data_IF_701557850233
#
_entry.id   IF_701557850233
#
_cell.length_a   1.000
_cell.length_b   1.000
_cell.length_c   1.000
_cell.angle_alpha   90.00
_cell.angle_beta   90.00
_cell.angle_gamma   90.00
#
_symmetry.space_group_name_H-M   'P 1'
#
loop_
_entity.id
_entity.type
_entity.pdbx_description
1 polymer ?
#
# COMPACT_ATOMS: atom_id res chain seq x y z
N UNK A 1 -17.22 2.33 9.41
CA UNK A 1 -16.40 2.62 10.26
C UNK A 1 -16.70 4.24 10.51
N UNK A 2 -16.45 5.20 9.56
CA UNK A 2 -16.08 6.39 9.83
C UNK A 2 -16.89 6.62 10.89
N UNK A 3 -18.80 6.44 10.62
CA UNK A 3 -19.64 6.67 11.79
C UNK A 3 -19.41 6.06 12.84
N UNK A 4 -18.53 5.14 12.92
CA UNK A 4 -18.19 4.51 14.39
C UNK A 4 -17.36 5.43 14.99
N UNK A 5 -16.29 5.45 14.37
CA UNK A 5 -15.01 6.84 14.78
C UNK A 5 -15.89 8.13 15.80
N UNK A 6 -17.04 8.41 14.49
CA UNK A 6 -17.70 9.88 14.75
C UNK A 6 -18.25 9.60 15.87
N UNK A 7 -18.97 8.63 16.61
CA UNK A 7 -20.32 8.45 17.43
C UNK A 7 -19.44 8.21 18.20
N UNK A 8 -18.13 7.44 18.77
CA UNK A 8 -17.64 6.99 19.79
C UNK A 8 -16.46 8.47 20.33
N UNK A 9 -16.25 9.59 19.26
CA UNK A 9 -15.62 10.62 19.93
C UNK A 9 -16.19 11.49 20.91
N UNK A 10 -18.08 11.22 21.30
CA UNK A 10 -18.45 12.01 22.09
C UNK A 10 -18.81 11.13 23.18
N UNK A 11 -18.25 10.29 23.30
CA UNK A 11 -17.80 9.57 24.87
C UNK A 11 -16.46 9.66 25.14
N UNK A 12 -15.56 9.94 24.57
CA UNK A 12 -14.15 10.50 24.84
C UNK A 12 -13.53 11.23 25.85
N UNK A 13 -13.21 10.91 26.64
CA UNK A 13 -12.46 11.91 27.94
C UNK A 13 -11.62 12.76 27.21
N UNK A 14 -10.11 11.95 26.67
CA UNK A 14 -8.74 12.56 26.12
C UNK A 14 -9.44 13.82 25.19
N UNK A 15 -9.93 13.36 23.91
CA UNK A 15 -11.05 13.62 23.10
C UNK A 15 -11.20 15.13 23.25
N UNK A 16 -11.86 14.93 24.48
CA UNK A 16 -12.79 16.20 24.72
C UNK A 16 -12.02 17.19 25.89
N UNK A 17 -11.05 16.70 26.25
CA UNK A 17 -9.55 17.85 26.94
C UNK A 17 -9.15 18.41 26.08
N UNK A 18 -8.75 17.70 24.48
CA UNK A 18 -8.65 18.36 23.29
C UNK A 18 -9.34 19.63 22.50
N UNK A 19 -10.85 19.40 22.79
CA UNK A 19 -11.58 20.27 22.71
C UNK A 19 -11.62 21.53 23.39
N UNK A 20 -11.85 21.39 24.71
CA UNK A 20 -11.78 22.26 25.39
C UNK A 20 -10.21 23.08 25.44
N UNK A 21 -9.30 22.32 25.24
CA UNK A 21 -7.92 23.27 25.19
C UNK A 21 -7.84 24.16 23.75
N UNK A 22 -8.42 23.17 22.54
CA UNK A 22 -9.03 24.06 21.55
C UNK A 22 -9.57 25.36 22.03
N UNK A 23 -10.65 25.24 22.43
CA UNK A 23 -11.22 26.63 22.85
C UNK A 23 -10.63 27.59 23.49
N UNK A 24 -9.87 27.27 24.11
CA UNK A 24 -8.84 27.94 24.90
C UNK A 24 -7.62 28.57 24.52
N UNK A 25 -7.73 28.60 22.63
CA UNK A 25 -6.47 28.85 22.11
C UNK A 25 -5.17 28.23 22.15
N UNK A 26 -5.05 27.01 22.61
CA UNK A 26 -3.52 26.56 22.89
C UNK A 26 -2.67 25.28 21.87
N UNK A 27 -3.99 24.96 21.28
CA UNK A 27 -3.70 23.75 19.81
C UNK A 27 -3.77 24.51 19.00
N UNK A 28 -3.58 24.95 18.15
CA UNK A 28 -3.91 25.44 17.02
C UNK A 28 -3.85 23.98 15.16
N UNK A 29 -3.44 23.06 15.82
CA UNK A 29 -3.28 21.80 15.41
C UNK A 29 -4.63 20.78 15.09
N UNK A 30 -5.54 21.25 16.09
CA UNK A 30 -7.03 20.16 15.94
C UNK A 30 -8.10 21.46 15.40
N UNK A 31 -8.67 20.77 15.25
CA UNK A 31 -10.10 21.53 14.90
C UNK A 31 -11.37 20.86 14.89
N UNK A 32 -12.51 21.33 15.14
CA UNK A 32 -13.74 20.71 15.16
C UNK A 32 -14.78 21.10 14.76
N UNK A 33 -15.48 20.21 13.83
CA UNK A 33 -16.37 21.00 12.55
C UNK A 33 -18.28 20.94 13.22
N UNK A 34 -18.74 21.48 12.24
CA UNK A 34 -20.10 21.59 12.47
C UNK A 34 -20.73 20.50 13.27
N UNK A 35 -20.41 19.36 13.08
CA UNK A 35 -20.59 18.19 13.19
C UNK A 35 -20.34 18.14 15.09
N UNK A 36 -19.50 18.70 15.61
CA UNK A 36 -18.88 18.41 17.00
C UNK A 36 -17.64 17.24 16.41
N UNK A 37 -17.44 16.86 15.16
CA UNK A 37 -16.37 15.49 14.89
C UNK A 37 -14.63 16.53 15.42
N UNK A 38 -13.91 16.03 15.67
CA UNK A 38 -12.63 16.19 15.79
C UNK A 38 -11.57 15.79 15.02
N UNK A 39 -10.89 16.79 14.64
CA UNK A 39 -9.89 16.59 13.37
C UNK A 39 -8.56 16.97 13.92
N UNK A 40 -7.60 16.35 13.65
CA UNK A 40 -6.11 16.81 13.72
C UNK A 40 -5.48 16.86 12.60
N UNK A 41 -5.47 18.88 12.27
CA UNK A 41 -5.34 18.73 10.80
C UNK A 41 -6.53 18.51 9.43
N UNK A 42 -6.20 17.59 8.75
CA UNK A 42 -7.31 16.65 7.54
C UNK A 42 -7.05 15.65 8.05
N UNK A 43 -7.06 15.21 9.28
CA UNK A 43 -7.29 13.57 9.76
C UNK A 43 -7.89 13.11 11.01
N UNK A 44 -8.99 12.58 10.72
CA UNK A 44 -9.89 11.99 11.51
C UNK A 44 -9.65 11.50 13.20
N UNK A 45 -9.22 12.60 14.21
CA UNK A 45 -9.22 11.85 15.71
C UNK A 45 -9.78 10.50 15.83
N UNK A 46 -9.25 9.21 15.88
CA UNK A 46 -9.97 8.32 16.97
C UNK A 46 -9.55 8.12 18.53
N UNK A 47 -11.00 7.89 19.22
CA UNK A 47 -11.08 7.71 20.34
C UNK A 47 -10.22 6.89 20.97
N UNK A 48 -9.88 6.99 22.18
CA UNK A 48 -9.34 6.11 23.12
C UNK A 48 -9.64 4.52 23.18
N UNK A 49 -10.71 4.32 22.28
CA UNK A 49 -11.48 2.91 22.82
C UNK A 49 -10.48 1.96 21.89
N UNK A 50 -9.91 1.09 22.58
CA UNK A 50 -8.61 0.08 22.11
C UNK A 50 -9.98 -0.93 20.98
N UNK A 51 -11.52 -1.43 21.23
CA UNK A 51 -11.69 -2.12 20.40
C UNK A 51 -12.10 -1.47 19.05
N UNK A 52 -11.83 0.08 19.20
CA UNK A 52 -12.15 0.97 17.77
C UNK A 52 -11.03 0.87 16.97
N UNK A 53 -9.28 1.43 17.76
CA UNK A 53 -8.03 1.20 17.12
C UNK A 53 -7.92 0.12 16.84
N UNK A 54 -7.93 -1.14 17.01
CA UNK A 54 -7.94 -2.45 16.76
C UNK A 54 -9.02 -2.36 15.66
N UNK A 55 -9.87 -2.63 15.47
CA UNK A 55 -10.57 -2.77 14.32
C UNK A 55 -10.23 -1.51 12.97
N UNK A 56 -9.84 -0.51 13.34
CA UNK A 56 -8.74 0.10 12.38
C UNK A 56 -7.99 -0.68 11.98
N UNK A 57 -7.11 -0.98 12.67
CA UNK A 57 -5.44 -2.20 12.41
C UNK A 57 -5.71 -3.15 11.90
N UNK A 58 -6.96 -3.75 12.53
CA UNK A 58 -7.08 -4.89 11.56
C UNK A 58 -7.94 -5.02 10.15
N UNK A 59 -8.09 -3.42 9.77
CA UNK A 59 -8.99 -3.40 8.28
C UNK A 59 -7.63 -2.90 7.46
N UNK A 60 -6.92 -2.70 8.21
CA UNK A 60 -5.62 -2.17 7.41
C UNK A 60 -4.15 -3.02 6.91
N UNK A 61 -4.64 -3.97 8.34
CA UNK A 61 -3.68 -4.84 8.22
C UNK A 61 -3.83 -6.19 7.77
N UNK A 62 -5.29 -6.56 7.45
CA UNK A 62 -5.87 -8.13 7.00
C UNK A 62 -6.67 -8.02 5.85
N UNK A 63 -6.77 -6.75 5.07
CA UNK A 63 -7.51 -6.22 4.17
C UNK A 63 -6.56 -7.54 3.00
N UNK A 64 -7.50 -8.00 1.55
CA UNK A 64 -7.24 -8.28 0.33
C UNK A 64 -6.38 -7.03 -0.38
N UNK A 65 -6.79 -5.74 -0.10
CA UNK A 65 -5.52 -4.66 -0.82
C UNK A 65 -4.70 -4.71 0.26
N UNK A 66 -3.91 -4.61 1.08
CA UNK A 66 -3.18 -4.00 1.92
C UNK A 66 -2.03 -5.32 1.86
N UNK A 67 -2.59 -6.44 2.27
CA UNK A 67 -1.61 -7.71 2.55
C UNK A 67 -0.74 -7.65 3.71
N UNK A 68 -0.98 -7.85 4.62
CA UNK A 68 -0.39 -7.83 5.64
C UNK A 68 0.82 -6.70 5.97
N UNK A 69 0.94 -5.75 5.17
CA UNK A 69 2.03 -4.58 5.76
C UNK A 69 2.61 -4.30 6.58
N UNK A 70 4.29 -4.63 6.40
CA UNK A 70 4.79 -3.94 7.56
C UNK A 70 4.56 -2.77 8.59
N UNK A 71 5.01 -2.42 9.88
CA UNK A 71 4.36 -1.06 10.60
C UNK A 71 5.01 0.03 10.09
N UNK A 72 6.11 0.05 9.22
CA UNK A 72 6.13 1.25 8.66
C UNK A 72 5.15 2.27 7.25
N UNK A 73 4.65 1.07 6.74
CA UNK A 73 3.86 0.86 5.50
C UNK A 73 2.47 1.73 5.98
N UNK A 74 2.31 0.61 6.84
CA UNK A 74 0.82 0.68 7.47
C UNK A 74 0.84 2.20 8.32
N UNK A 75 1.60 2.34 8.80
CA UNK A 75 1.33 3.72 9.49
C UNK A 75 1.12 4.76 8.66
N UNK A 76 2.11 4.66 7.74
CA UNK A 76 1.72 5.57 6.61
C UNK A 76 0.89 5.88 6.22
N UNK A 77 -0.01 4.59 5.73
CA UNK A 77 -1.24 4.66 4.78
C UNK A 77 -2.51 5.09 6.12
N UNK A 78 -2.08 4.89 7.41
CA UNK A 78 -3.14 5.03 8.08
C UNK A 78 -3.38 6.17 8.62
N UNK A 79 -2.03 6.86 8.26
CA UNK A 79 -1.93 8.98 8.84
C UNK A 79 -2.02 9.41 8.04
N UNK A 80 -2.31 9.46 6.57
CA UNK A 80 -3.23 9.98 5.77
C UNK A 80 -4.71 10.14 6.13
N UNK A 81 -5.49 9.44 6.79
CA UNK A 81 -6.78 9.09 7.09
C UNK A 81 -7.05 9.94 8.93
N UNK A 82 -6.32 9.27 9.60
CA UNK A 82 -6.37 9.06 10.69
C UNK A 82 -5.42 9.69 11.69
N UNK A 83 -5.94 9.97 12.61
CA UNK A 83 -4.62 10.69 14.31
C UNK A 83 -5.33 10.19 15.68
N UNK A 84 -4.20 9.56 16.13
CA UNK A 84 -4.12 8.95 17.90
C UNK A 84 -3.30 9.69 18.46
N UNK A 85 -3.15 9.57 20.04
CA UNK A 85 -1.32 9.76 20.30
C UNK A 85 -1.32 8.08 20.89
N UNK A 86 0.15 8.24 20.29
CA UNK A 86 0.58 7.01 20.20
C UNK A 86 0.96 6.10 18.71
N UNK A 87 0.01 6.46 18.14
CA UNK A 87 -0.66 5.70 16.46
C UNK A 87 0.79 5.15 16.34
N UNK A 88 1.90 5.42 16.11
CA UNK A 88 3.08 4.51 15.03
C UNK A 88 3.59 3.52 16.37
N UNK A 89 3.00 3.51 17.60
CA UNK A 89 3.62 2.57 18.79
C UNK A 89 2.38 1.85 18.71
N UNK A 90 1.14 1.79 18.52
CA UNK A 90 0.38 1.30 18.62
C UNK A 90 0.45 -0.04 17.35
N UNK A 91 0.56 0.79 15.85
CA UNK A 91 0.46 0.16 14.73
C UNK A 91 1.78 -0.93 14.89
N UNK A 92 2.76 -0.33 15.09
CA UNK A 92 4.13 -1.38 15.35
C UNK A 92 4.02 -2.73 16.66
N UNK A 93 3.17 -2.51 17.04
CA UNK A 93 3.25 -3.09 18.29
C UNK A 93 2.29 -4.66 17.91
N UNK A 94 1.05 -4.05 17.19
CA UNK A 94 0.03 -4.53 16.17
C UNK A 94 0.25 -5.51 15.22
N UNK A 95 1.70 -4.63 14.30
CA UNK A 95 2.30 -5.65 13.49
C UNK A 95 3.26 -6.64 13.97
N UNK A 96 3.98 -6.60 15.05
CA UNK A 96 4.86 -7.21 15.94
C UNK A 96 4.05 -8.58 16.47
N UNK A 97 3.34 -8.70 16.80
CA UNK A 97 1.77 -9.73 17.28
C UNK A 97 1.67 -10.42 15.91
N UNK A 98 1.79 -10.26 14.75
CA UNK A 98 0.80 -10.93 13.75
C UNK A 98 1.31 -11.97 13.51
N UNK A 99 0.94 -13.11 13.68
CA UNK A 99 1.08 -14.35 13.55
C UNK A 99 1.87 -14.60 12.10
N UNK A 100 1.14 -14.28 11.16
CA UNK A 100 1.16 -14.53 9.81
C UNK A 100 2.53 -13.24 9.31
N UNK A 101 2.52 -12.39 9.89
CA UNK A 101 4.04 -11.33 9.39
C UNK A 101 4.75 -12.40 9.65
N UNK A 102 5.16 -13.15 11.49
CA UNK A 102 6.02 -13.51 12.11
C UNK A 102 6.69 -14.96 11.26
N UNK A 103 5.56 -15.45 10.54
CA UNK A 103 6.08 -16.79 10.09
C UNK A 103 6.33 -16.70 8.23
N UNK A 104 6.07 -15.14 8.00
CA UNK A 104 6.55 -14.97 6.40
C UNK A 104 8.33 -14.74 6.87
N UNK A 105 8.51 -13.69 7.84
CA UNK A 105 9.17 -12.71 7.56
C UNK A 105 10.81 -13.52 8.61
N UNK A 106 10.61 -14.63 8.76
CA UNK A 106 11.73 -15.55 9.11
C UNK A 106 13.14 -14.94 8.07
N UNK A 107 14.25 -14.48 8.55
CA UNK A 107 15.36 -13.73 8.06
C UNK A 107 16.23 -15.01 7.63
N UNK A 108 15.93 -15.27 6.58
CA UNK A 108 16.83 -16.49 5.86
C UNK A 108 17.88 -16.34 5.27
N UNK A 109 18.24 -14.79 5.07
CA UNK A 109 19.39 -14.36 4.28
C UNK A 109 20.94 -14.01 4.84
N UNK A 110 21.51 -15.09 3.78
CA UNK A 110 23.22 -14.38 4.60
C UNK A 110 23.90 -13.13 4.63
N UNK A 111 24.36 -12.69 5.26
CA UNK A 111 24.89 -11.60 5.10
C UNK A 111 25.32 -11.12 4.17
N UNK A 112 24.79 -9.85 3.10
CA UNK A 112 25.01 -9.82 1.94
C UNK A 112 26.35 -9.16 1.62
N UNK A 113 26.81 -9.33 0.26
CA UNK A 113 28.04 -8.74 -0.26
C UNK A 113 27.89 -6.98 -0.76
N UNK A 114 28.78 -6.32 -1.07
CA UNK A 114 28.78 -4.98 -1.28
C UNK A 114 28.23 -4.93 -2.82
N UNK A 115 27.01 -4.16 -2.51
CA UNK A 115 26.39 -3.85 -3.58
C UNK A 115 27.22 -2.98 -4.63
N UNK A 116 26.87 -3.45 -6.00
CA UNK A 116 27.36 -2.49 -7.16
C UNK A 116 26.12 -1.90 -7.41
N UNK A 117 26.52 -0.27 -7.84
CA UNK A 117 25.13 0.60 -8.18
C UNK A 117 25.29 -0.43 -10.09
N UNK A 118 24.18 -0.21 -10.36
CA UNK A 118 24.34 -0.29 -11.74
C UNK A 118 23.54 1.26 -12.06
N UNK A 119 23.81 1.93 -13.47
CA UNK A 119 23.23 3.23 -13.72
C UNK A 119 21.52 3.21 -14.10
N UNK A 120 21.34 4.06 -13.25
CA UNK A 120 20.16 4.58 -13.43
C UNK A 120 19.47 4.80 -14.48
N UNK A 121 18.36 3.61 -15.09
CA UNK A 121 17.61 4.16 -17.07
C UNK A 121 17.58 5.51 -16.98
N UNK A 122 17.26 6.11 -17.96
CA UNK A 122 16.78 7.66 -18.18
C UNK A 122 14.79 7.29 -18.41
N UNK A 123 14.82 6.50 -19.21
CA UNK A 123 12.75 6.43 -19.13
C UNK A 123 12.77 5.07 -18.72
N UNK A 124 11.62 5.08 -18.66
CA UNK A 124 10.41 4.02 -18.29
C UNK A 124 10.33 2.83 -19.36
N UNK A 125 10.32 1.28 -19.02
CA UNK A 125 10.69 0.49 -19.52
C UNK A 125 12.13 0.54 -20.73
N UNK A 126 13.38 1.33 -20.25
CA UNK A 126 14.56 1.60 -20.97
C UNK A 126 15.36 0.25 -20.77
N UNK A 127 15.38 -0.65 -19.33
CA UNK A 127 15.38 -1.63 -18.87
C UNK A 127 14.43 -2.28 -17.58
N UNK A 128 14.71 -3.41 -18.00
CA UNK A 128 13.72 -4.33 -17.49
C UNK A 128 14.53 -5.47 -16.57
N UNK A 129 14.04 -5.90 -15.21
CA UNK A 129 14.89 -6.69 -14.58
C UNK A 129 13.85 -7.89 -14.55
N UNK A 130 14.07 -9.14 -14.95
CA UNK A 130 13.26 -10.52 -15.29
C UNK A 130 13.64 -11.57 -13.57
N UNK A 131 13.33 -12.08 -13.08
CA UNK A 131 13.42 -12.91 -12.14
C UNK A 131 12.28 -14.07 -11.54
N UNK A 132 12.54 -14.98 -10.83
CA UNK A 132 11.68 -16.54 -10.74
C UNK A 132 11.53 -16.45 -9.31
N UNK A 133 10.25 -16.72 -8.84
CA UNK A 133 10.21 -16.84 -7.73
C UNK A 133 9.67 -18.22 -7.71
N UNK A 134 10.82 -19.31 -7.21
CA UNK A 134 10.48 -20.90 -7.18
C UNK A 134 9.90 -21.05 -5.80
N UNK A 135 9.23 -22.55 -6.17
CA UNK A 135 9.32 -23.14 -4.71
C UNK A 135 7.99 -22.68 -3.79
N UNK A 136 7.07 -22.74 -4.86
CA UNK A 136 5.29 -22.42 -3.83
C UNK A 136 5.23 -23.53 -4.48
N UNK A 137 3.83 -23.77 -3.42
CA UNK A 137 2.82 -24.88 -3.65
C UNK A 137 2.57 -24.60 -5.14
N UNK A 138 2.46 -26.09 -5.40
CA UNK A 138 1.58 -26.24 -6.77
C UNK A 138 -0.21 -26.16 -7.00
N UNK A 139 -0.17 -24.85 -7.69
CA UNK A 139 -1.93 -24.69 -7.66
C UNK A 139 -2.63 -25.70 -8.42
N UNK A 140 -4.09 -26.28 -9.05
CA UNK A 140 -4.75 -27.12 -9.78
C UNK A 140 -4.51 -26.74 -11.24
N UNK A 141 -3.64 -25.67 -11.36
CA UNK A 141 -3.86 -24.75 -13.17
C UNK A 141 -2.19 -25.48 -13.09
N UNK A 142 -1.35 -26.25 -11.81
CA UNK A 142 -0.39 -26.88 -11.86
C UNK A 142 0.84 -25.60 -12.13
N UNK A 143 0.29 -24.52 -11.85
CA UNK A 143 1.66 -23.01 -11.51
C UNK A 143 2.40 -23.47 -10.06
N UNK A 144 3.29 -23.52 -10.30
CA UNK A 144 4.32 -23.88 -9.30
C UNK A 144 5.76 -22.91 -9.12
N UNK A 145 5.45 -21.91 -10.14
CA UNK A 145 6.53 -20.43 -9.65
C UNK A 145 6.06 -19.00 -10.69
N UNK A 146 6.29 -17.76 -9.90
CA UNK A 146 5.75 -17.09 -10.26
C UNK A 146 7.25 -16.12 -11.24
N UNK A 147 7.08 -15.40 -12.25
CA UNK A 147 7.95 -14.71 -13.12
C UNK A 147 7.66 -13.45 -12.80
N UNK A 148 8.92 -12.94 -12.31
CA UNK A 148 8.72 -11.31 -12.02
C UNK A 148 9.55 -10.29 -13.40
N UNK A 149 8.97 -9.38 -13.33
CA UNK A 149 9.19 -8.84 -14.61
C UNK A 149 9.28 -7.14 -13.94
N UNK A 150 10.05 -6.48 -13.54
CA UNK A 150 10.12 -5.07 -13.09
C UNK A 150 10.85 -4.11 -13.96
N UNK A 151 10.44 -3.22 -14.08
CA UNK A 151 10.79 -1.96 -14.92
C UNK A 151 12.36 -1.25 -13.74
N UNK A 152 13.00 -0.98 -14.32
CA UNK A 152 13.84 -0.63 -13.17
C UNK A 152 14.27 0.29 -13.19
N UNK A 153 13.31 1.68 -13.25
CA UNK A 153 13.23 3.19 -13.59
C UNK A 153 12.54 3.08 -11.85
N UNK A 154 10.80 2.43 -12.60
CA UNK A 154 9.76 3.14 -11.82
C UNK A 154 9.79 2.16 -10.91
N UNK A 155 10.35 1.42 -10.91
CA UNK A 155 10.04 -0.45 -9.75
C UNK A 155 8.52 -1.01 -9.91
N UNK A 156 8.04 -0.52 -11.36
CA UNK A 156 6.86 -1.05 -11.70
C UNK A 156 6.90 -2.75 -12.04
N UNK A 157 6.25 -3.54 -11.75
CA UNK A 157 6.19 -5.24 -11.07
C UNK A 157 5.40 -5.77 -12.21
N UNK A 158 5.27 -6.62 -12.36
CA UNK A 158 4.41 -7.34 -13.36
C UNK A 158 4.66 -8.96 -12.77
N UNK A 159 3.66 -9.75 -12.09
CA UNK A 159 3.70 -10.89 -11.18
C UNK A 159 3.04 -12.05 -12.79
N UNK A 160 3.77 -13.40 -13.18
CA UNK A 160 3.31 -13.96 -14.28
C UNK A 160 3.34 -15.57 -13.61
N UNK A 161 2.40 -16.22 -13.28
CA UNK A 161 2.35 -17.69 -12.74
C UNK A 161 2.76 -18.34 -13.83
N UNK A 162 3.49 -19.25 -13.60
CA UNK A 162 4.27 -20.07 -14.97
C UNK A 162 4.39 -21.50 -13.61
N UNK A 163 4.81 -22.92 -14.53
CA UNK A 163 5.39 -23.81 -14.09
C UNK A 163 7.12 -23.92 -14.43
N UNK A 164 7.69 -24.46 -13.82
CA UNK A 164 9.42 -24.14 -13.00
C UNK A 164 10.27 -25.12 -14.44
N UNK A 165 9.46 -25.95 -14.92
CA UNK A 165 9.89 -26.49 -16.67
C UNK A 165 9.19 -25.56 -17.69
N UNK A 166 9.06 -24.41 -17.61
CA UNK A 166 8.86 -23.61 -19.04
C UNK A 166 10.14 -23.04 -19.54
N UNK A 167 9.98 -23.59 -20.69
CA UNK A 167 11.34 -23.07 -21.60
C UNK A 167 10.52 -21.76 -22.25
N UNK A 168 12.37 -21.23 -22.48
CA UNK A 168 12.74 -19.35 -22.26
C UNK A 168 11.60 -18.86 -23.39
N UNK A 169 11.73 -19.81 -24.62
CA UNK A 169 10.76 -19.52 -25.62
C UNK A 169 9.42 -19.56 -25.65
N UNK A 170 8.92 -20.60 -25.04
CA UNK A 170 7.44 -20.61 -24.09
C UNK A 170 6.93 -19.30 -23.57
N UNK A 171 8.11 -19.06 -23.00
CA UNK A 171 7.99 -17.80 -21.99
C UNK A 171 7.70 -16.51 -22.60
N UNK A 172 8.51 -16.13 -23.68
CA UNK A 172 8.29 -15.41 -24.76
C UNK A 172 7.03 -14.71 -25.64
N UNK A 173 6.12 -16.61 -25.62
CA UNK A 173 5.30 -16.52 -26.45
C UNK A 173 3.81 -16.61 -25.40
N UNK A 174 4.29 -16.71 -24.00
CA UNK A 174 3.28 -16.50 -23.15
C UNK A 174 3.00 -14.78 -22.72
N UNK A 175 4.19 -14.52 -23.08
CA UNK A 175 4.77 -13.12 -22.19
C UNK A 175 3.50 -12.38 -23.78
N UNK A 176 3.33 -12.40 -24.51
CA UNK A 176 2.49 -11.99 -26.10
C UNK A 176 0.54 -12.80 -25.68
N UNK A 177 1.15 -13.76 -25.08
CA UNK A 177 -0.61 -14.24 -25.18
C UNK A 177 -1.46 -13.83 -23.79
N UNK A 178 -0.71 -13.12 -22.82
CA UNK A 178 -0.94 -12.61 -21.43
C UNK A 178 -1.65 -11.33 -21.49
N UNK A 179 -0.19 -10.37 -22.22
CA UNK A 179 -0.52 -9.08 -22.67
C UNK A 179 -2.17 -9.25 -23.78
N UNK A 180 -2.49 -10.42 -24.52
CA UNK A 180 -3.86 -10.45 -24.48
C UNK A 180 -5.30 -10.54 -24.08
N UNK A 181 -4.39 -11.44 -22.95
CA UNK A 181 -5.80 -11.96 -21.90
C UNK A 181 -5.91 -11.08 -21.21
N UNK A 182 -4.75 -10.20 -20.25
CA UNK A 182 -5.42 -8.94 -19.55
C UNK A 182 -6.39 -8.40 -20.15
N UNK A 183 -6.30 -8.12 -21.79
CA UNK A 183 -7.29 -6.79 -21.75
C UNK A 183 -8.53 -7.79 -21.82
N UNK A 184 -9.23 -9.12 -21.58
CA UNK A 184 -10.47 -9.80 -21.41
C UNK A 184 -11.28 -10.26 -19.82
N UNK A 185 -10.59 -10.75 -18.70
CA UNK A 185 -11.23 -11.20 -18.09
C UNK A 185 -10.68 -12.42 -16.85
N UNK A 186 -10.94 -12.06 -15.71
CA UNK A 186 -10.80 -12.93 -14.63
C UNK A 186 -11.60 -13.62 -13.50
N UNK A 187 -11.01 -14.87 -13.16
CA UNK A 187 -11.48 -15.42 -11.77
C UNK A 187 -11.52 -16.67 -11.38
N UNK A 188 -11.16 -17.38 -9.92
CA UNK A 188 -10.58 -18.43 -9.19
C UNK A 188 -9.12 -18.99 -9.02
N UNK A 189 -8.34 -18.79 -8.37
CA UNK A 189 -6.84 -19.41 -7.41
C UNK A 189 -5.76 -18.52 -6.75
N UNK A 190 -5.18 -19.07 -6.08
CA UNK A 190 -3.45 -18.09 -5.34
C UNK A 190 -3.30 -17.00 -6.72
N UNK A 191 -2.75 -17.91 -8.12
CA UNK A 191 -2.68 -16.81 -9.22
C UNK A 191 -3.44 -15.70 -9.70
N UNK A 192 -4.51 -15.65 -8.86
CA UNK A 192 -5.08 -14.57 -9.33
C UNK A 192 -5.69 -13.16 -8.05
N UNK A 193 -4.64 -13.98 -6.72
CA UNK A 193 -4.46 -12.36 -6.11
C UNK A 193 -3.09 -12.24 -6.72
N UNK A 194 -2.31 -12.53 -7.50
CA UNK A 194 -1.14 -12.11 -8.33
C UNK A 194 -1.39 -10.81 -8.56
N UNK A 195 -2.55 -10.53 -8.64
CA UNK A 195 -2.92 -9.37 -9.46
C UNK A 195 -3.46 -8.10 -7.98
N UNK A 196 -3.86 -8.73 -6.88
CA UNK A 196 -4.06 -7.76 -5.73
C UNK A 196 -2.85 -7.74 -5.09
N UNK A 197 -2.02 -8.47 -5.36
CA UNK A 197 -0.54 -8.38 -4.82
C UNK A 197 0.37 -7.72 -5.69
N UNK A 198 0.24 -7.60 -6.48
CA UNK A 198 0.57 -6.70 -7.68
C UNK A 198 0.00 -5.28 -7.50
N UNK A 199 -0.60 -5.21 -6.98
CA UNK A 199 -1.73 -3.93 -7.18
C UNK A 199 -0.97 -3.26 -5.26
N UNK A 200 -1.09 -4.34 -4.35
CA UNK A 200 -0.26 -3.94 -3.18
C UNK A 200 0.89 -3.47 -3.03
N UNK A 201 1.47 -3.98 -4.35
CA UNK A 201 3.15 -3.90 -4.11
C UNK A 201 3.24 -2.33 -5.08
N UNK A 202 2.78 -2.25 -6.07
CA UNK A 202 2.85 -1.16 -6.80
C UNK A 202 2.07 -0.04 -6.36
N UNK A 203 1.00 -0.12 -5.31
CA UNK A 203 0.55 0.96 -4.25
C UNK A 203 1.31 1.04 -2.75
N UNK A 204 2.30 -0.03 -2.64
CA UNK A 204 3.12 0.47 -1.25
C UNK A 204 4.33 1.42 -1.73
N UNK A 205 4.67 2.55 -0.40
CA UNK A 205 5.76 2.55 -0.22
C UNK A 205 6.94 2.10 -0.34
N UNK A 206 7.98 2.83 -1.18
CA UNK A 206 9.08 1.99 -1.67
C UNK A 206 10.17 3.38 -1.17
N UNK A 207 10.99 2.36 0.07
CA UNK A 207 12.24 3.54 0.60
C UNK A 207 13.19 4.32 -0.38
N UNK A 208 13.10 3.22 -1.60
CA UNK A 208 14.80 3.38 -2.58
C UNK A 208 14.07 4.67 -3.18
N UNK A 209 12.82 4.76 -4.32
CA UNK A 209 12.08 6.07 -4.62
C UNK A 209 11.11 6.91 -3.79
N UNK A 210 11.32 6.97 -2.51
CA UNK A 210 10.30 7.62 -1.71
C UNK A 210 8.66 7.87 -2.18
N UNK A 211 8.86 6.78 -2.64
CA UNK A 211 7.09 7.24 -3.65
C UNK A 211 6.36 5.64 -3.87
N UNK A 212 4.77 5.48 -3.94
CA UNK A 212 4.87 4.44 -4.31
C UNK A 212 4.71 4.21 -6.30
N UNK A 213 5.46 3.02 -6.68
CA UNK A 213 5.26 2.84 -8.09
C UNK A 213 4.44 3.06 -8.78
N UNK A 214 3.13 3.05 -8.47
CA UNK A 214 1.96 3.45 -9.30
C UNK A 214 1.90 5.12 -9.39
N UNK A 215 2.25 6.10 -8.25
CA UNK A 215 2.32 7.43 -8.49
C UNK A 215 3.31 7.66 -9.22
N UNK A 216 4.22 6.85 -8.96
CA UNK A 216 5.01 7.43 -9.82
C UNK A 216 5.02 7.49 -11.37
N UNK A 217 4.32 6.62 -11.59
CA UNK A 217 4.55 6.05 -12.81
C UNK A 217 3.02 6.74 -13.50
N UNK A 218 1.79 6.71 -12.66
CA UNK A 218 0.66 7.26 -13.51
C UNK A 218 0.28 9.14 -12.55
N UNK A 219 1.20 9.91 -11.73
CA UNK A 219 1.18 11.07 -11.14
C UNK A 219 0.15 10.94 -10.65
N UNK A 220 -0.53 10.71 -10.25
CA UNK A 220 -1.63 10.46 -9.28
C UNK A 220 -1.66 9.19 -7.96
N UNK A 221 -2.47 9.71 -7.05
CA UNK A 221 -2.62 8.24 -6.09
C UNK A 221 -3.51 7.47 -6.22
N UNK A 222 -3.15 6.15 -6.30
CA UNK A 222 -4.41 4.71 -6.50
C UNK A 222 -5.88 5.16 -5.99
N UNK A 223 -7.26 4.89 -6.51
CA UNK A 223 -8.55 5.00 -5.84
C UNK A 223 -8.54 3.53 -5.19
N UNK A 224 -8.34 3.42 -3.96
CA UNK A 224 -8.48 2.19 -3.78
C UNK A 224 -9.77 2.08 -3.08
N UNK A 225 -10.94 0.46 -3.07
CA UNK A 225 -12.13 0.43 -2.40
C UNK A 225 -12.43 0.26 -0.93
N UNK A 226 -10.75 0.63 -0.21
CA UNK A 226 -11.06 0.84 0.93
C UNK A 226 -11.11 1.94 1.07
N UNK A 227 -12.67 2.15 1.80
CA UNK A 227 -13.61 3.07 1.85
C UNK A 227 -13.14 3.57 3.09
N UNK A 228 -12.30 4.80 3.25
CA UNK A 228 -12.03 6.15 4.05
C UNK A 228 -12.41 7.26 3.60
N UNK A 229 -13.05 7.13 2.70
CA UNK A 229 -13.69 8.65 2.11
C UNK A 229 -15.05 8.47 2.02
N UNK A 230 -15.88 8.94 3.04
CA UNK A 230 -17.00 9.76 1.58
C UNK A 230 -16.96 11.61 2.14
N UNK A 231 -16.70 12.03 1.29
CA UNK A 231 -17.54 13.77 1.22
C UNK A 231 -15.89 14.80 0.97
N UNK A 232 -15.65 15.16 -0.17
CA UNK A 232 -14.81 16.08 -0.58
C UNK A 232 -13.99 16.32 -2.03
N UNK A 233 -14.56 16.38 -3.01
CA UNK A 233 -13.36 17.14 -3.98
C UNK A 233 -12.50 17.72 -3.25
N UNK A 234 -11.35 17.26 -3.43
CA UNK A 234 -9.92 18.38 -3.46
C UNK A 234 -9.22 18.54 -4.87
N UNK A 235 -8.88 19.34 -5.75
CA UNK A 235 -8.30 19.69 -6.23
C UNK A 235 -6.89 19.07 -6.47
N UNK A 236 -6.25 18.46 -7.41
CA UNK A 236 -5.16 17.83 -7.90
C UNK A 236 -3.95 18.62 -8.67
N UNK A 237 -3.37 19.32 -7.65
CA UNK A 237 -2.54 19.85 -8.02
C UNK A 237 -0.95 19.45 -7.90
N UNK A 238 -0.96 18.74 -9.10
CA UNK A 238 0.52 17.87 -9.97
C UNK A 238 1.48 18.96 -9.40
N UNK A 239 2.35 18.04 -9.38
CA UNK A 239 3.99 18.54 -9.01
C UNK A 239 4.27 18.82 -10.97
N UNK A 240 5.45 19.60 -10.88
CA UNK A 240 6.30 20.48 -11.76
C UNK A 240 6.85 19.51 -12.87
N UNK A 241 7.03 18.21 -12.11
CA UNK A 241 7.48 17.30 -13.15
C UNK A 241 6.66 16.67 -14.36
N UNK A 242 5.48 16.66 -13.59
CA UNK A 242 4.36 16.12 -14.24
C UNK A 242 3.85 17.62 -15.90
N UNK A 243 4.02 18.82 -15.08
CA UNK A 243 3.55 19.17 -16.60
C UNK A 243 4.64 19.33 -17.92
N UNK A 244 6.16 18.74 -17.54
CA UNK A 244 7.59 18.66 -18.48
C UNK A 244 6.91 17.52 -19.18
N UNK A 245 6.25 16.40 -18.26
CA UNK A 245 5.97 15.16 -19.58
C UNK A 245 4.94 15.39 -20.52
N UNK A 246 4.27 15.91 -19.97
CA UNK A 246 2.35 16.60 -20.86
C UNK A 246 2.94 17.34 -21.86
N UNK A 247 4.11 18.08 -22.55
CA UNK A 247 4.58 18.90 -23.04
C UNK A 247 5.43 17.70 -23.92
N UNK A 248 5.38 16.66 -24.24
CA UNK A 248 6.59 16.13 -24.75
C UNK A 248 5.76 15.00 -25.47
N UNK A 249 4.39 15.38 -25.53
CA UNK A 249 3.51 13.72 -26.12
C UNK A 249 2.44 14.86 -26.95
#
# INVERSE_FOLDING_TARGET
>A
LMLQIKEAQKDDDELWAIVQNVKDGKHTEFNVDDDGVVWFEDRLCVSSDQVLRKKVMTKAHSSLFTVHPGSTKMYRDLKQYFWWNGMKQDVATFVSKCMTCQLVKIEHQRASGLLQSLEIPMWKWDEISMDFVTGLPTTQKRHNAIWVVVDRLTKYAHFLPIQKNYSIKRTIQTLKDMLRACALEWMGNWDEYLCLVEFAYNNSWHASIKEAPFELLYGRKCRVPIYWNEVGERLIEGSELIEITNEKV
#
